data_IF_128028538493
#
_entry.id   IF_128028538493
#
_cell.length_a   1.000
_cell.length_b   1.000
_cell.length_c   1.000
_cell.angle_alpha   90.00
_cell.angle_beta   90.00
_cell.angle_gamma   90.00
#
_symmetry.space_group_name_H-M   'P 1'
#
loop_
_entity.id
_entity.type
_entity.pdbx_description
1 polymer ?
#
# COMPACT_ATOMS: atom_id res chain seq x y z
N UNK A 1 25.15 -66.45 -11.79
CA UNK A 1 23.61 -65.84 -11.52
C UNK A 1 23.39 -64.68 -10.56
N UNK A 2 24.03 -64.96 -9.17
CA UNK A 2 23.72 -63.65 -8.34
C UNK A 2 24.86 -62.49 -8.95
N UNK A 3 25.60 -62.59 -9.37
CA UNK A 3 26.49 -60.95 -9.72
C UNK A 3 25.24 -60.26 -11.05
N UNK A 4 24.85 -61.05 -11.51
CA UNK A 4 24.01 -60.13 -12.58
C UNK A 4 22.29 -59.20 -11.77
N UNK A 5 22.18 -60.14 -11.30
CA UNK A 5 20.75 -59.53 -10.11
C UNK A 5 21.11 -58.27 -9.65
N UNK A 6 22.74 -58.46 -9.04
CA UNK A 6 22.71 -57.47 -7.90
C UNK A 6 23.46 -55.89 -8.96
N UNK A 7 24.13 -56.38 -10.40
CA UNK A 7 24.32 -55.32 -11.77
C UNK A 7 23.28 -54.50 -11.78
N UNK A 8 21.74 -55.19 -12.24
CA UNK A 8 20.56 -54.89 -12.99
C UNK A 8 20.02 -53.64 -11.74
N UNK A 9 20.09 -54.42 -10.17
CA UNK A 9 19.46 -53.63 -9.31
C UNK A 9 19.99 -51.71 -8.62
N UNK A 10 21.20 -52.05 -8.99
CA UNK A 10 22.06 -51.19 -8.79
C UNK A 10 21.63 -49.68 -9.76
N UNK A 11 21.27 -50.43 -11.35
CA UNK A 11 21.33 -49.27 -12.35
C UNK A 11 19.91 -49.03 -11.92
N UNK A 12 19.02 -49.80 -11.79
CA UNK A 12 17.48 -49.65 -11.15
C UNK A 12 17.71 -48.02 -10.44
N UNK A 13 18.22 -48.47 -9.37
CA UNK A 13 18.36 -47.08 -8.49
C UNK A 13 18.92 -45.94 -8.50
N UNK A 14 19.90 -46.31 -9.14
CA UNK A 14 20.31 -44.96 -9.74
C UNK A 14 19.44 -44.40 -10.90
N UNK A 15 18.97 -45.00 -11.87
CA UNK A 15 18.10 -44.61 -12.89
C UNK A 15 16.92 -43.87 -11.94
N UNK A 16 16.31 -44.12 -10.92
CA UNK A 16 15.47 -43.96 -10.33
C UNK A 16 15.82 -42.66 -9.51
N UNK A 17 16.70 -42.73 -9.08
CA UNK A 17 17.06 -41.21 -8.14
C UNK A 17 17.21 -40.25 -9.14
N UNK A 18 17.81 -40.20 -10.42
CA UNK A 18 18.35 -39.18 -11.12
C UNK A 18 16.78 -38.74 -11.92
N UNK A 19 16.06 -39.73 -12.20
CA UNK A 19 14.52 -39.13 -12.57
C UNK A 19 14.13 -38.52 -10.95
N UNK A 20 13.99 -38.51 -10.06
CA UNK A 20 13.17 -37.90 -8.78
C UNK A 20 14.19 -36.99 -8.99
N UNK A 21 15.30 -36.76 -9.18
CA UNK A 21 16.37 -35.44 -8.97
C UNK A 21 15.33 -34.66 -9.98
N UNK A 22 15.65 -34.96 -11.24
CA UNK A 22 15.18 -33.94 -12.20
C UNK A 22 13.88 -33.60 -11.93
N UNK A 23 12.87 -34.38 -11.69
CA UNK A 23 11.57 -34.00 -11.22
C UNK A 23 11.23 -32.40 -10.27
N UNK A 24 12.31 -32.72 -9.48
CA UNK A 24 12.39 -31.59 -8.01
C UNK A 24 13.07 -30.37 -9.03
N UNK A 25 14.23 -30.73 -9.71
CA UNK A 25 15.04 -29.07 -10.34
C UNK A 25 13.68 -28.43 -11.13
N UNK A 26 13.32 -29.32 -12.24
CA UNK A 26 11.70 -28.83 -12.93
C UNK A 26 10.95 -28.01 -12.12
N UNK A 27 10.58 -28.39 -10.92
CA UNK A 27 9.57 -27.51 -9.97
C UNK A 27 9.74 -26.98 -9.75
N UNK A 28 11.17 -26.57 -8.73
CA UNK A 28 12.02 -25.62 -8.28
C UNK A 28 11.99 -24.11 -9.17
N UNK A 29 12.63 -24.92 -10.16
CA UNK A 29 12.69 -23.62 -12.12
C UNK A 29 11.15 -23.09 -12.04
N UNK A 30 10.24 -23.88 -12.57
CA UNK A 30 8.91 -23.39 -12.20
C UNK A 30 8.33 -22.53 -11.05
N UNK A 31 8.68 -22.63 -10.31
CA UNK A 31 8.57 -21.60 -8.93
C UNK A 31 8.97 -20.74 -8.80
N UNK A 32 10.78 -20.79 -9.39
CA UNK A 32 11.28 -19.60 -9.42
C UNK A 32 10.76 -18.59 -10.49
N UNK A 33 10.44 -18.87 -11.42
CA UNK A 33 10.03 -18.32 -12.89
C UNK A 33 8.76 -17.62 -12.48
N UNK A 34 7.84 -18.65 -11.93
CA UNK A 34 6.58 -17.72 -11.11
C UNK A 34 6.95 -16.76 -10.61
N UNK A 35 7.71 -16.68 -9.22
CA UNK A 35 7.97 -15.79 -8.65
C UNK A 35 9.00 -14.81 -9.25
N UNK A 36 9.77 -14.58 -9.90
CA UNK A 36 10.24 -14.12 -11.09
C UNK A 36 9.49 -13.24 -12.04
N UNK A 37 8.56 -13.56 -12.35
CA UNK A 37 7.70 -13.25 -13.13
C UNK A 37 6.48 -12.62 -12.21
N UNK A 38 5.70 -12.86 -11.52
CA UNK A 38 5.46 -11.96 -10.26
C UNK A 38 6.09 -10.76 -9.97
N UNK A 39 7.48 -10.73 -9.69
CA UNK A 39 8.19 -9.80 -8.76
C UNK A 39 8.68 -8.84 -10.04
N UNK A 40 8.95 -9.50 -11.09
CA UNK A 40 8.70 -8.84 -12.91
C UNK A 40 7.46 -7.29 -13.03
N UNK A 41 6.26 -8.08 -12.75
CA UNK A 41 4.96 -7.59 -12.53
C UNK A 41 4.99 -6.40 -11.28
N UNK A 42 5.32 -6.48 -10.26
CA UNK A 42 5.33 -6.10 -9.26
C UNK A 42 6.20 -4.40 -9.76
N UNK A 43 7.60 -4.74 -10.18
CA UNK A 43 8.87 -3.63 -10.22
C UNK A 43 8.01 -3.02 -11.67
N UNK A 44 7.32 -3.24 -12.30
CA UNK A 44 6.64 -2.99 -13.65
C UNK A 44 6.13 -1.54 -13.52
N UNK A 45 5.06 -1.72 -11.99
CA UNK A 45 4.18 -0.75 -11.45
C UNK A 45 4.80 0.17 -10.38
N UNK A 46 4.55 1.55 -10.33
CA UNK A 46 4.85 2.35 -9.27
C UNK A 46 4.84 1.90 -8.27
N UNK A 47 5.36 2.11 -7.17
CA UNK A 47 5.11 2.38 -5.65
C UNK A 47 3.78 2.48 -5.55
N UNK A 48 3.36 3.95 -6.14
CA UNK A 48 2.10 4.80 -5.77
C UNK A 48 1.26 3.37 -6.46
N UNK A 49 1.03 3.20 -7.63
CA UNK A 49 0.19 2.40 -8.21
C UNK A 49 -0.46 1.21 -7.23
N UNK A 50 1.00 0.25 -6.84
CA UNK A 50 0.81 -0.83 -6.05
C UNK A 50 -0.05 -0.61 -4.15
N UNK A 51 0.10 0.98 -3.80
CA UNK A 51 0.13 1.18 -2.98
C UNK A 51 -1.57 1.04 -3.19
N UNK A 52 -2.18 1.98 -4.11
CA UNK A 52 -4.03 2.12 -4.49
C UNK A 52 -4.28 1.03 -4.58
N UNK A 53 -3.46 -0.23 -5.20
CA UNK A 53 -4.31 -1.36 -5.64
C UNK A 53 -4.38 -2.49 -4.71
N UNK A 54 -3.60 -1.86 -3.55
CA UNK A 54 -3.51 -1.98 -2.33
C UNK A 54 -4.82 -2.12 -1.01
N UNK A 55 -5.08 -0.89 -1.25
CA UNK A 55 -5.91 -0.04 -0.41
C UNK A 55 -7.27 -0.11 -0.95
N UNK A 56 -7.32 -0.32 -2.59
CA UNK A 56 -8.88 -0.72 -2.88
C UNK A 56 -8.99 -1.97 -2.60
N UNK A 57 -8.08 -3.32 -2.60
CA UNK A 57 -8.45 -4.77 -2.46
C UNK A 57 -8.43 -4.96 -0.95
N UNK A 58 -8.19 -3.92 0.08
CA UNK A 58 -8.72 -3.73 1.58
C UNK A 58 -9.86 -3.45 1.97
N UNK A 59 -10.43 -2.26 0.96
CA UNK A 59 -11.89 -1.43 0.77
C UNK A 59 -12.74 -2.79 0.82
N UNK A 60 -12.79 -3.29 -0.75
CA UNK A 60 -13.50 -4.21 -0.98
C UNK A 60 -14.01 -5.21 -0.11
N UNK A 61 -12.87 -5.75 0.79
CA UNK A 61 -13.12 -7.02 1.53
C UNK A 61 -13.22 -6.23 3.21
N UNK A 62 -13.88 -5.42 3.11
CA UNK A 62 -14.37 -4.43 4.08
C UNK A 62 -13.41 -4.03 5.12
N UNK A 63 -12.14 -3.44 5.00
CA UNK A 63 -11.26 -2.83 6.31
C UNK A 63 -11.38 -1.40 4.96
N UNK A 64 -12.41 -0.49 5.12
CA UNK A 64 -12.63 0.74 4.65
C UNK A 64 -12.48 1.78 5.44
N UNK A 65 -11.62 1.78 6.25
CA UNK A 65 -11.11 2.52 7.94
C UNK A 65 -10.16 3.52 6.72
N UNK A 66 -8.89 3.02 6.67
CA UNK A 66 -8.25 4.05 6.00
C UNK A 66 -8.18 4.70 4.77
N UNK A 67 -7.60 5.70 4.27
CA UNK A 67 -8.12 6.50 3.17
C UNK A 67 -10.03 6.11 2.53
N UNK A 68 -10.87 6.14 3.69
CA UNK A 68 -12.08 5.96 3.16
C UNK A 68 -12.42 7.41 2.54
N UNK A 69 -11.85 8.60 2.81
CA UNK A 69 -11.72 9.62 1.70
C UNK A 69 -10.58 9.78 1.34
N UNK A 70 -10.23 10.45 0.35
CA UNK A 70 -8.92 10.88 -0.64
C UNK A 70 -9.08 12.13 -1.22
N UNK A 71 -8.33 12.96 -1.27
CA UNK A 71 -8.17 14.41 -2.20
C UNK A 71 -8.93 14.16 -3.62
N UNK A 72 -9.59 15.28 -3.65
CA UNK A 72 -10.72 15.08 -5.65
C UNK A 72 -9.43 14.77 -6.41
N UNK A 73 -8.26 15.24 -6.25
CA UNK A 73 -7.23 15.16 -7.51
C UNK A 73 -6.05 14.61 -6.51
N UNK A 74 -5.31 14.05 -7.88
CA UNK A 74 -4.03 13.80 -7.59
C UNK A 74 -2.97 14.59 -6.78
N UNK A 75 -2.91 14.74 -5.52
CA UNK A 75 -1.36 15.54 -5.12
C UNK A 75 -0.41 15.21 -6.15
N UNK A 76 0.42 16.54 -6.02
CA UNK A 76 1.54 17.17 -7.39
C UNK A 76 2.58 16.25 -6.49
N UNK A 77 3.23 14.95 -7.43
CA UNK A 77 4.50 14.49 -6.87
C UNK A 77 4.43 13.19 -6.00
N UNK A 78 3.37 13.06 -5.61
CA UNK A 78 2.99 11.92 -5.24
C UNK A 78 3.68 10.53 -5.69
N UNK A 79 4.36 9.69 -4.60
CA UNK A 79 4.57 8.38 -5.05
C UNK A 79 4.36 7.35 -4.36
N UNK A 80 3.70 7.52 -3.34
CA UNK A 80 3.46 6.54 -1.99
C UNK A 80 2.14 6.86 -1.44
N UNK A 81 1.43 5.76 -0.73
CA UNK A 81 0.60 6.01 0.16
C UNK A 81 0.29 4.87 1.10
N UNK A 82 0.36 4.82 2.94
CA UNK A 82 0.41 4.33 2.99
C UNK A 82 -0.58 4.56 4.48
N UNK A 83 -1.50 3.34 4.71
CA UNK A 83 -2.28 3.74 5.90
C UNK A 83 -1.38 3.33 7.28
N UNK A 84 -1.58 4.56 7.84
CA UNK A 84 -1.00 4.39 9.50
C UNK A 84 -1.78 4.03 10.69
N UNK A 85 -1.24 2.75 11.42
CA UNK A 85 -1.59 2.69 12.95
C UNK A 85 -1.41 3.92 13.61
N UNK A 86 -2.74 4.11 14.35
CA UNK A 86 -2.72 5.71 15.05
C UNK A 86 -1.38 5.39 16.07
N UNK A 87 -0.67 5.91 16.13
CA UNK A 87 0.82 6.34 16.96
C UNK A 87 0.48 6.62 18.65
N UNK A 88 -1.06 7.27 18.73
CA UNK A 88 -1.16 7.93 19.87
C UNK A 88 -2.43 6.85 20.41
N UNK A 89 -2.76 5.74 20.61
CA UNK A 89 -3.89 5.16 20.49
C UNK A 89 -4.91 5.69 21.61
N UNK A 90 -4.24 6.12 22.47
CA UNK A 90 -4.78 6.39 23.82
C UNK A 90 -5.47 8.04 24.43
N UNK A 91 -4.99 8.94 22.88
CA UNK A 91 -5.39 10.66 22.90
C UNK A 91 -5.76 11.01 21.68
N UNK A 92 -5.59 10.18 20.71
CA UNK A 92 -6.41 10.46 19.02
C UNK A 92 -7.62 9.61 19.65
N UNK A 93 -8.56 10.04 18.87
CA UNK A 93 -9.37 9.07 18.33
C UNK A 93 -9.43 9.41 16.65
N UNK A 94 -9.43 8.69 15.79
CA UNK A 94 -8.85 9.34 14.38
C UNK A 94 -8.08 8.04 13.97
N UNK A 95 -8.48 8.21 12.12
CA UNK A 95 -7.41 7.70 11.53
C UNK A 95 -6.35 8.25 10.34
N UNK A 96 -5.36 7.65 10.47
CA UNK A 96 -4.07 8.15 9.78
C UNK A 96 -3.91 7.73 8.39
N UNK A 97 -3.82 8.45 7.69
CA UNK A 97 -3.71 8.20 5.88
C UNK A 97 -1.96 8.62 6.21
N UNK A 98 -1.20 8.24 5.52
CA UNK A 98 -0.07 8.68 4.73
C UNK A 98 0.35 9.17 3.48
N UNK A 99 0.28 10.52 2.69
CA UNK A 99 0.56 10.22 1.31
C UNK A 99 2.16 10.70 1.37
N UNK A 100 3.01 10.17 0.72
CA UNK A 100 4.28 10.19 0.52
C UNK A 100 4.91 10.69 -0.48
N UNK A 101 6.08 11.71 -0.34
CA UNK A 101 6.88 12.51 -1.43
C UNK A 101 8.20 12.28 -1.59
N UNK A 102 9.12 12.85 -1.88
CA UNK A 102 10.36 12.38 -2.46
C UNK A 102 11.19 13.12 -1.21
N UNK A 103 11.16 12.51 -0.20
CA UNK A 103 11.30 13.11 0.89
C UNK A 103 10.77 13.49 2.28
N UNK A 104 9.56 13.78 1.78
CA UNK A 104 8.21 14.21 2.40
C UNK A 104 7.17 13.15 2.64
N UNK A 105 6.33 13.44 3.95
CA UNK A 105 5.30 13.03 3.86
C UNK A 105 4.28 13.58 4.71
N UNK A 106 2.79 13.78 3.69
CA UNK A 106 1.82 14.70 4.61
C UNK A 106 1.28 13.83 5.48
N UNK A 107 1.06 13.54 6.66
CA UNK A 107 0.55 13.18 7.69
C UNK A 107 -1.11 13.66 7.58
N UNK A 108 -2.17 12.59 7.57
CA UNK A 108 -3.34 13.53 7.29
C UNK A 108 -4.56 12.21 8.31
N UNK A 109 -4.97 13.32 9.31
CA UNK A 109 -5.69 12.94 10.47
C UNK A 109 -7.34 13.34 9.99
N UNK A 110 -7.60 12.30 10.26
CA UNK A 110 -9.49 12.30 10.36
C UNK A 110 -9.91 12.02 11.73
N UNK A 111 -10.60 12.58 12.44
CA UNK A 111 -11.55 12.46 14.24
C UNK A 111 -12.56 13.19 13.66
N UNK A 112 -13.18 12.39 14.60
CA UNK A 112 -14.95 12.87 15.24
C UNK A 112 -14.69 14.30 16.30
N UNK A 113 -13.49 14.43 17.17
CA UNK A 113 -12.94 15.43 17.42
C UNK A 113 -12.18 16.39 17.16
N UNK A 114 -12.40 17.99 17.44
CA UNK A 114 -11.74 18.89 17.57
C UNK A 114 -10.47 19.07 18.90
N UNK A 115 -10.62 18.47 19.74
CA UNK A 115 -9.52 18.20 21.29
C UNK A 115 -8.63 17.43 20.85
N UNK A 116 -8.28 16.79 19.76
CA UNK A 116 -6.84 15.86 20.09
C UNK A 116 -6.51 16.37 19.01
N UNK A 117 -4.87 17.08 19.17
CA UNK A 117 -3.79 17.68 18.57
C UNK A 117 -4.06 17.05 17.49
N UNK A 118 -4.21 18.35 16.37
CA UNK A 118 -4.31 18.01 15.11
C UNK A 118 -3.19 18.00 14.28
N UNK A 119 -2.36 19.08 14.63
CA UNK A 119 -0.99 19.13 13.69
C UNK A 119 0.23 19.11 15.40
N UNK A 120 0.22 18.96 16.80
CA UNK A 120 1.23 18.75 17.35
C UNK A 120 2.62 20.17 17.34
N UNK A 121 3.90 19.74 17.43
CA UNK A 121 5.09 20.75 17.52
C UNK A 121 4.94 20.60 15.83
N UNK A 122 4.13 20.07 14.66
CA UNK A 122 4.73 19.91 13.64
C UNK A 122 3.76 21.29 12.53
N UNK A 123 4.87 21.83 11.31
CA UNK A 123 4.09 22.71 10.65
C UNK A 123 2.30 22.23 10.27
N UNK A 124 1.44 22.95 10.84
CA UNK A 124 0.54 22.44 10.30
C UNK A 124 -0.26 23.29 8.70
N UNK A 125 -0.51 22.12 7.99
CA UNK A 125 -0.85 22.85 6.82
C UNK A 125 -2.32 22.93 6.69
N UNK A 126 -2.96 22.41 7.31
CA UNK A 126 -4.79 22.10 7.22
C UNK A 126 -5.15 21.99 8.90
N UNK A 127 -5.89 22.76 9.12
CA UNK A 127 -6.89 21.93 10.63
C UNK A 127 -7.85 22.47 10.18
N UNK A 128 -9.14 21.96 10.31
CA UNK A 128 -10.39 22.60 9.90
C UNK A 128 -11.73 21.15 9.76
N UNK A 129 -13.23 21.85 9.66
CA UNK A 129 -13.87 20.91 9.85
C UNK A 129 -14.37 20.00 8.26
N UNK A 130 -14.77 18.81 8.62
CA UNK A 130 -15.41 17.66 7.44
C UNK A 130 -16.56 17.52 8.37
N UNK A 131 -16.95 16.87 7.23
CA UNK A 131 -18.41 16.24 7.04
C UNK A 131 -18.12 14.88 6.54
N UNK A 132 -17.38 14.07 7.12
CA UNK A 132 -17.44 12.40 6.63
C UNK A 132 -18.16 11.84 7.30
N UNK A 133 -18.96 10.38 6.40
CA UNK A 133 -19.17 9.79 7.46
C UNK A 133 -19.60 8.46 6.23
N UNK A 134 -19.01 7.34 7.35
CA UNK A 134 -18.88 6.30 6.52
C UNK A 134 -20.04 5.11 7.23
N UNK A 135 -20.56 3.45 6.96
CA UNK A 135 -21.33 3.13 7.95
C UNK A 135 -20.63 2.82 8.74
N UNK A 136 -19.59 3.17 9.36
CA UNK A 136 -18.47 2.56 10.58
C UNK A 136 -18.15 3.75 10.88
N UNK A 137 -17.82 4.80 11.02
CA UNK A 137 -17.46 5.75 11.10
C UNK A 137 -17.81 6.76 10.50
N UNK A 138 -17.67 8.18 11.73
CA UNK A 138 -18.00 9.40 11.00
C UNK A 138 -16.92 10.52 12.07
N UNK A 139 -16.20 11.39 10.48
CA UNK A 139 -15.15 12.06 10.55
C UNK A 139 -15.84 13.33 10.93
N UNK A 140 -15.40 14.26 12.27
CA UNK A 140 -16.14 15.84 11.69
C UNK A 140 -14.95 16.96 11.82
N UNK A 141 -13.56 16.32 11.00
CA UNK A 141 -12.49 17.15 11.40
C UNK A 141 -11.17 16.21 10.60
N UNK A 142 -10.46 17.27 9.91
CA UNK A 142 -9.03 16.94 9.34
C UNK A 142 -8.04 17.64 10.03
N UNK A 143 -6.84 16.82 10.01
CA UNK A 143 -5.82 17.60 9.70
C UNK A 143 -4.64 17.12 8.89
N UNK A 144 -3.64 18.31 8.78
CA UNK A 144 -2.58 17.89 7.61
C UNK A 144 -1.72 18.93 8.27
N UNK A 145 -0.17 17.47 8.70
CA UNK A 145 1.27 18.37 8.74
C UNK A 145 1.92 17.55 7.69
N UNK A 146 3.41 17.96 7.66
CA UNK A 146 4.15 17.80 6.97
C UNK A 146 5.47 16.97 7.87
N UNK A 147 5.81 15.81 8.18
CA UNK A 147 7.16 15.19 8.19
C UNK A 147 8.50 15.33 7.56
N UNK A 148 9.53 14.75 7.59
CA UNK A 148 10.31 14.43 6.98
C UNK A 148 11.38 15.86 6.46
N UNK A 149 12.11 15.75 5.56
CA UNK A 149 13.02 16.60 5.27
C UNK A 149 12.42 17.72 4.34
N UNK A 150 13.05 18.74 4.29
CA UNK A 150 12.52 19.87 3.18
C UNK A 150 12.65 19.20 1.95
N UNK A 151 11.60 19.08 1.52
CA UNK A 151 11.27 18.63 0.00
C UNK A 151 11.58 20.10 -1.19
N UNK A 152 12.11 20.13 -2.56
CA UNK A 152 12.22 20.88 -3.55
C UNK A 152 10.87 21.53 -3.88
N UNK A 153 9.52 20.96 -3.55
CA UNK A 153 8.18 20.95 -3.89
C UNK A 153 7.79 21.33 -2.70
N UNK A 154 7.93 21.26 -1.61
CA UNK A 154 7.69 21.41 -0.26
C UNK A 154 6.23 22.87 -0.36
N UNK A 155 7.05 23.85 -1.14
CA UNK A 155 5.55 24.99 -1.27
C UNK A 155 4.34 24.57 -1.91
N UNK A 156 4.64 23.96 -3.21
CA UNK A 156 3.32 23.09 -3.80
C UNK A 156 2.93 22.23 -3.07
N UNK A 157 3.37 21.44 -2.07
CA UNK A 157 2.50 20.51 -1.65
C UNK A 157 1.89 20.76 -0.31
N UNK A 158 2.63 21.77 0.17
CA UNK A 158 1.48 22.55 1.28
C UNK A 158 0.34 23.56 1.03
N UNK A 159 0.53 24.02 -0.62
CA UNK A 159 -0.57 24.38 -1.05
C UNK A 159 -1.43 23.70 -1.61
N UNK A 160 -1.28 22.82 -2.41
CA UNK A 160 -2.08 21.56 -2.28
C UNK A 160 -3.13 21.21 -1.31
N UNK A 161 -2.22 20.84 -0.33
CA UNK A 161 -3.06 20.71 1.00
C UNK A 161 -4.25 21.09 1.92
N UNK A 162 -3.56 22.57 1.98
CA UNK A 162 -4.31 23.45 2.38
C UNK A 162 -5.68 24.12 1.33
N UNK A 163 -5.90 23.56 0.74
CA UNK A 163 -6.88 23.48 -0.47
C UNK A 163 -7.48 22.28 -0.67
N UNK A 164 -7.48 21.22 -0.65
CA UNK A 164 -7.94 19.86 -0.87
C UNK A 164 -9.30 19.98 -0.69
N UNK A 165 -9.57 19.31 -1.83
CA UNK A 165 -11.51 18.90 -1.27
C UNK A 165 -10.99 17.61 -0.92
N UNK A 166 -12.22 16.66 -0.20
CA UNK A 166 -12.16 15.54 0.01
C UNK A 166 -13.14 14.32 -0.60
N UNK A 167 -13.41 13.44 -1.59
CA UNK A 167 -14.41 12.49 -2.07
C UNK A 167 -13.80 10.34 -1.40
N UNK A 168 -15.23 10.40 -1.58
CA UNK A 168 -15.09 9.05 -1.65
C UNK A 168 -14.22 8.83 -2.32
N UNK A 169 -13.25 7.90 -1.84
CA UNK A 169 -12.51 6.88 -2.82
C UNK A 169 -13.01 6.33 -3.79
N UNK A 170 -13.93 5.88 -3.87
CA UNK A 170 -14.59 5.42 -4.83
C UNK A 170 -14.78 6.35 -5.79
N UNK A 171 -15.15 7.26 -5.24
CA UNK A 171 -15.49 8.72 -6.29
C UNK A 171 -14.30 9.53 -7.03
N UNK A 172 -13.07 9.03 -6.39
CA UNK A 172 -11.38 9.71 -6.94
C UNK A 172 -11.03 9.12 -7.70
N UNK A 173 -11.53 9.49 -9.36
CA UNK A 173 -10.99 9.30 -10.65
C UNK A 173 -9.24 8.81 -10.85
N UNK A 174 -8.54 9.43 -9.97
CA UNK A 174 -7.47 9.27 -10.32
C UNK A 174 -7.02 8.32 -9.49
N UNK A 175 -7.29 8.09 -8.61
CA UNK A 175 -7.32 6.84 -7.51
C UNK A 175 -7.92 5.32 -7.92
N UNK A 176 -8.74 5.65 -8.90
CA UNK A 176 -9.54 4.49 -9.19
C UNK A 176 -8.51 4.13 -10.55
N UNK A 177 -7.81 4.46 -11.05
CA UNK A 177 -7.35 4.58 -12.33
C UNK A 177 -5.86 4.18 -11.75
N UNK A 178 -5.06 4.67 -10.87
CA UNK A 178 -3.86 3.42 -9.96
C UNK A 178 -4.20 1.91 -9.43
N UNK A 179 -5.13 2.24 -8.77
CA UNK A 179 -5.79 0.97 -8.30
C UNK A 179 -6.32 -0.08 -9.27
N UNK A 180 -6.68 -0.18 -10.44
CA UNK A 180 -6.62 -0.47 -11.51
C UNK A 180 -5.52 -1.04 -12.42
N UNK A 181 -4.71 -0.57 -12.09
CA UNK A 181 -2.95 -0.51 -12.73
C UNK A 181 -2.41 -0.99 -11.87
N UNK A 182 -2.50 -0.96 -10.76
CA UNK A 182 -1.85 -1.95 -9.67
C UNK A 182 -2.15 -3.09 -8.90
N UNK A 183 -3.84 -3.67 -9.49
CA UNK A 183 -4.54 -4.85 -9.26
C UNK A 183 -4.10 -5.61 -10.48
N UNK A 184 -3.63 -5.45 -11.46
CA UNK A 184 -3.80 -6.23 -12.70
C UNK A 184 -3.20 -7.37 -12.67
N UNK A 185 -2.46 -7.92 -11.69
CA UNK A 185 -2.23 -8.64 -10.71
C UNK A 185 -2.54 -10.17 -11.22
#
# INVERSE_FOLDING_TARGET
MKRAFVALSVVLVVLVAAVVGYGQLRRTHREARQKAAVQAIIDSHSPLENDAGQIDDERRIGHNVHFARVPSTLPPGLVGMEPRTNPYPEYIHGVYDIYEYDGVEAVVLFSDSTGDFPCGDHSCVRDGAVNVSTPDTSYAYVAVWLTGAAAPNATAIKRFWAKTSWVPIANAAWFTQLAVVGESR
#
